data_IF_677295225547
#
_entry.id   IF_677295225547
#
_cell.length_a   1.000
_cell.length_b   1.000
_cell.length_c   1.000
_cell.angle_alpha   90.00
_cell.angle_beta   90.00
_cell.angle_gamma   90.00
#
_symmetry.space_group_name_H-M   'P 1'
#
loop_
_entity.id
_entity.type
_entity.pdbx_description
1 polymer ?
#
# COMPACT_ATOMS: atom_id res chain seq x y z
N UNK A 1 8.30 -9.07 18.45
CA UNK A 1 8.60 -7.43 18.73
C UNK A 1 7.62 -6.87 17.52
N UNK A 2 6.75 -5.93 17.79
CA UNK A 2 5.58 -5.78 16.69
C UNK A 2 6.26 -4.28 16.35
N UNK A 3 6.79 -4.06 15.74
CA UNK A 3 7.51 -3.08 14.97
C UNK A 3 6.88 -2.34 13.82
N UNK A 4 7.37 -1.60 13.65
CA UNK A 4 7.02 -0.85 11.91
C UNK A 4 7.79 -1.31 10.80
N UNK A 5 7.56 -1.34 9.68
CA UNK A 5 8.07 -1.55 8.71
C UNK A 5 9.21 -0.28 8.14
N UNK A 6 8.65 1.10 8.52
CA UNK A 6 9.08 2.23 8.27
C UNK A 6 8.85 3.10 9.02
N UNK A 7 9.52 3.37 9.96
CA UNK A 7 9.43 4.65 11.03
C UNK A 7 9.52 6.33 10.09
N UNK A 8 10.42 6.23 8.94
CA UNK A 8 10.49 7.90 8.74
C UNK A 8 10.44 7.38 6.68
N UNK A 9 10.70 6.90 6.58
CA UNK A 9 11.34 6.54 4.87
C UNK A 9 10.00 6.18 4.06
N UNK A 10 8.89 5.88 4.71
CA UNK A 10 7.72 5.48 3.89
C UNK A 10 7.93 3.74 3.57
N UNK A 11 6.56 3.58 2.43
CA UNK A 11 6.99 2.15 1.89
C UNK A 11 7.76 2.44 0.78
N UNK A 12 7.04 2.84 -0.46
CA UNK A 12 7.25 2.76 -1.80
C UNK A 12 7.61 1.48 -2.12
N UNK A 13 8.06 1.18 -3.70
CA UNK A 13 8.16 -0.16 -4.09
C UNK A 13 9.06 -1.38 -3.35
N UNK A 14 10.09 -0.91 -2.79
CA UNK A 14 10.85 -1.81 -2.13
C UNK A 14 10.12 -2.30 -0.91
N UNK A 15 9.21 -2.08 0.20
CA UNK A 15 8.88 -2.43 1.06
C UNK A 15 7.04 -2.64 1.01
N UNK A 16 6.67 -3.16 0.12
CA UNK A 16 4.96 -3.28 0.01
C UNK A 16 4.53 -4.25 -0.05
N UNK A 17 5.61 -5.56 0.20
CA UNK A 17 4.92 -6.63 0.74
C UNK A 17 4.73 -6.63 2.34
N UNK A 18 5.90 -5.99 2.77
CA UNK A 18 5.89 -5.85 4.29
C UNK A 18 4.49 -4.93 4.44
N UNK A 19 4.00 -4.06 3.97
CA UNK A 19 3.18 -3.68 4.06
C UNK A 19 1.58 -4.44 4.01
N UNK A 20 1.53 -5.37 3.46
CA UNK A 20 0.33 -6.52 3.65
C UNK A 20 0.44 -7.56 4.56
N UNK A 21 2.05 -7.95 5.23
CA UNK A 21 2.59 -8.50 6.40
C UNK A 21 1.68 -7.86 7.41
N UNK A 22 1.90 -6.20 7.74
CA UNK A 22 1.43 -5.54 8.76
C UNK A 22 0.18 -5.82 8.97
N UNK A 23 -0.59 -4.66 7.76
CA UNK A 23 -2.47 -4.85 7.76
C UNK A 23 -2.96 -5.44 7.48
N UNK A 24 -2.56 -6.70 6.90
CA UNK A 24 -3.39 -8.23 6.59
C UNK A 24 -4.06 -7.51 5.39
N UNK A 25 -4.67 -8.57 4.65
CA UNK A 25 -5.69 -8.22 3.29
C UNK A 25 -6.76 -7.42 3.68
N UNK A 26 -7.47 -7.26 4.85
CA UNK A 26 -8.58 -6.22 5.23
C UNK A 26 -7.95 -4.49 4.69
N UNK A 27 -6.83 -4.40 5.92
CA UNK A 27 -6.43 -3.30 5.74
C UNK A 27 -5.83 -2.68 4.51
N UNK A 28 -5.28 -3.46 3.71
CA UNK A 28 -4.77 -3.55 2.14
C UNK A 28 -5.71 -2.35 1.13
N UNK A 29 -6.88 -3.63 1.65
CA UNK A 29 -8.59 -3.46 0.90
C UNK A 29 -8.78 -1.73 1.03
N UNK A 30 -9.23 -1.74 2.52
CA UNK A 30 -9.47 -0.44 2.67
C UNK A 30 -8.44 0.72 2.14
N UNK A 31 -7.50 0.72 2.34
CA UNK A 31 -6.15 1.68 1.28
C UNK A 31 -6.38 1.71 -0.10
N UNK A 32 -6.80 0.85 -0.61
CA UNK A 32 -7.56 0.38 -2.05
C UNK A 32 -8.41 0.95 -2.57
N UNK A 33 -9.44 1.25 -1.22
CA UNK A 33 -10.67 1.61 -1.63
C UNK A 33 -10.70 3.55 -1.46
N UNK A 34 -9.74 3.61 -0.17
CA UNK A 34 -9.55 5.34 -0.20
C UNK A 34 -8.37 5.68 -1.27
N UNK A 35 -8.17 5.28 -1.94
CA UNK A 35 -7.10 5.67 -2.96
C UNK A 35 -8.66 5.73 -4.21
N UNK A 36 -9.13 4.71 -4.73
CA UNK A 36 -10.01 5.40 -5.76
C UNK A 36 -10.88 6.34 -5.23
N UNK A 37 -11.45 6.73 -3.91
CA UNK A 37 -11.83 8.06 -4.28
C UNK A 37 -10.97 9.00 -4.80
N UNK A 38 -9.78 9.42 -4.84
CA UNK A 38 -8.90 10.50 -4.87
C UNK A 38 -8.17 10.41 -6.56
N UNK A 39 -8.10 8.74 -6.99
CA UNK A 39 -6.92 8.93 -7.89
C UNK A 39 -8.64 7.23 -8.72
N UNK A 40 -9.58 7.91 -8.96
CA UNK A 40 -10.48 6.31 -9.65
C UNK A 40 -9.95 5.90 -10.86
N UNK A 41 -8.55 6.65 -11.98
CA UNK A 41 -8.17 6.07 -12.86
C UNK A 41 -6.76 5.27 -12.84
N UNK A 42 -6.51 5.69 -11.06
CA UNK A 42 -5.20 4.92 -10.64
C UNK A 42 -3.84 5.01 -11.96
N UNK A 43 -4.24 6.67 -11.54
CA UNK A 43 -2.83 7.15 -13.02
C UNK A 43 -1.67 7.77 -11.93
N UNK A 44 -1.89 7.72 -10.46
CA UNK A 44 -0.85 8.42 -9.51
C UNK A 44 0.08 6.87 -8.88
N UNK A 45 1.20 7.57 -9.16
CA UNK A 45 2.42 6.18 -8.47
C UNK A 45 1.75 4.72 -8.52
N UNK A 46 1.88 4.39 -9.35
CA UNK A 46 1.29 3.08 -10.05
C UNK A 46 2.19 1.91 -9.68
N UNK A 47 1.57 0.77 -8.79
CA UNK A 47 2.76 -0.22 -8.16
C UNK A 47 3.73 0.25 -7.18
N UNK A 48 3.47 1.20 -6.46
CA UNK A 48 4.30 1.75 -5.29
C UNK A 48 3.55 1.17 -4.46
N UNK A 49 2.11 1.43 -3.27
CA UNK A 49 1.65 1.10 -2.28
C UNK A 49 1.09 -0.40 -2.26
N UNK A 50 0.64 -0.60 -3.87
CA UNK A 50 -0.05 -1.85 -3.99
C UNK A 50 0.69 -2.55 -5.87
N UNK A 51 0.64 -4.08 -5.37
CA UNK A 51 0.86 -4.70 -6.65
C UNK A 51 -0.19 -3.84 -7.99
N UNK A 52 0.20 -3.84 -9.45
CA UNK A 52 -0.63 -3.98 -10.43
C UNK A 52 -1.43 -4.69 -10.27
N UNK A 53 -2.59 -4.08 -10.86
CA UNK A 53 -4.06 -5.51 -11.28
C UNK A 53 -3.32 -6.05 -12.46
N UNK A 54 -3.34 -7.37 -12.62
CA UNK A 54 -2.83 -8.16 -13.71
C UNK A 54 -3.92 -7.45 -14.87
#
# INVERSE_FOLDING_TARGET
MGGTVSAEHGVGKLKREMLEEMYGASGIEEMRQLRKCFDPLCLLNRGNLFKEPK
#
